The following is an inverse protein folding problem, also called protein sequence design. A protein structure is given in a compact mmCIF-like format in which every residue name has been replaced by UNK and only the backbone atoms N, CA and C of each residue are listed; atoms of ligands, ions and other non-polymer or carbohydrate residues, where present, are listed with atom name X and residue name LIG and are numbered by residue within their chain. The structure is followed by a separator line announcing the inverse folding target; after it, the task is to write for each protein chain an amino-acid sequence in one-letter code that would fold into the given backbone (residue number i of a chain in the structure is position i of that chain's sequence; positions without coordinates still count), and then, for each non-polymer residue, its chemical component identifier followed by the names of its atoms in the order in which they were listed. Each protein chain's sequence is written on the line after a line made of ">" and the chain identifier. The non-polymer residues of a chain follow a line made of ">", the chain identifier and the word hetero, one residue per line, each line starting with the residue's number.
data_IF_492317482149
#
_entry.id   IF_492317482149
#
_cell.length_a   1.000
_cell.length_b   1.000
_cell.length_c   1.000
_cell.angle_alpha   90.00
_cell.angle_beta   90.00
_cell.angle_gamma   90.00
#
_symmetry.space_group_name_H-M   'P 1'
#
loop_
_entity.id
_entity.type
_entity.pdbx_description
1 polymer ?
#
# COMPACT_ATOMS: atom_id res chain seq x y z
N UNK A 1 5.53 26.52 5.22
CA UNK A 1 5.43 25.31 5.49
C UNK A 1 6.07 24.69 4.73
N UNK A 2 6.74 23.60 4.83
CA UNK A 2 7.32 22.63 3.74
C UNK A 2 6.21 21.89 3.01
N UNK A 3 6.31 21.27 1.98
CA UNK A 3 5.67 19.99 1.45
C UNK A 3 6.13 18.79 1.61
N UNK A 4 5.22 17.86 2.11
CA UNK A 4 5.62 16.68 2.46
C UNK A 4 5.06 15.54 1.40
N UNK A 5 5.43 14.71 0.88
CA UNK A 5 4.93 13.70 0.03
C UNK A 5 5.45 12.49 0.90
N UNK A 6 4.33 11.44 1.15
CA UNK A 6 4.42 10.04 1.82
C UNK A 6 4.73 8.79 0.78
N UNK A 7 5.22 8.07 0.70
CA UNK A 7 5.55 6.62 -0.28
C UNK A 7 5.27 5.95 0.63
N UNK A 8 4.08 5.09 0.50
CA UNK A 8 3.97 4.02 1.35
C UNK A 8 3.81 2.89 0.19
N UNK A 9 4.40 1.43 0.16
CA UNK A 9 5.11 0.46 -0.48
C UNK A 9 4.12 -0.80 0.91
N UNK A 10 3.18 -1.29 0.42
CA UNK A 10 2.41 -2.44 0.60
C UNK A 10 3.23 -3.67 1.17
N UNK A 11 2.90 -4.32 2.09
CA UNK A 11 3.90 -5.29 2.73
C UNK A 11 5.34 -5.51 2.57
N UNK A 12 5.66 -4.89 2.48
CA UNK A 12 7.19 -4.50 2.69
C UNK A 12 8.17 -5.54 3.94
N UNK A 13 9.02 -5.96 3.95
CA UNK A 13 10.04 -6.36 4.89
C UNK A 13 11.22 -5.42 4.94
N UNK A 14 11.76 -6.09 5.93
CA UNK A 14 13.00 -5.18 6.24
C UNK A 14 13.68 -5.97 4.83
N UNK A 15 14.45 -4.77 4.19
CA UNK A 15 15.36 -5.00 2.72
C UNK A 15 16.55 -6.05 2.68
N UNK A 16 17.26 -6.33 3.44
CA UNK A 16 18.47 -7.01 3.74
C UNK A 16 17.64 -8.16 4.08
N UNK A 17 16.63 -8.55 4.50
CA UNK A 17 15.87 -10.26 4.28
C UNK A 17 15.65 -10.02 3.24
N UNK A 18 15.63 -9.29 2.36
CA UNK A 18 14.97 -9.95 0.86
C UNK A 18 15.78 -10.09 -0.13
N UNK A 19 17.14 -8.81 -0.61
CA UNK A 19 17.70 -8.52 -1.56
C UNK A 19 19.20 -8.72 -0.81
N UNK A 20 20.38 -9.51 -1.48
CA UNK A 20 21.26 -8.32 -1.39
C UNK A 20 21.39 -7.18 -1.37
N UNK A 21 22.12 -6.64 -0.53
CA UNK A 21 22.42 -5.17 -0.30
C UNK A 21 23.05 -4.15 -1.39
N UNK A 22 23.76 -5.01 -2.07
CA UNK A 22 24.62 -4.70 -3.36
C UNK A 22 23.88 -4.38 -4.95
N UNK A 23 22.31 -5.65 -4.71
CA UNK A 23 21.62 -5.44 -5.80
C UNK A 23 20.69 -4.48 -5.36
N UNK A 24 20.13 -4.37 -4.22
CA UNK A 24 19.25 -3.13 -3.89
C UNK A 24 19.73 -1.73 -3.98
N UNK A 25 20.56 -1.53 -3.97
CA UNK A 25 21.86 -0.13 -4.27
C UNK A 25 21.42 0.16 -5.42
N UNK A 26 22.30 -0.79 -6.41
CA UNK A 26 22.27 -1.11 -8.17
C UNK A 26 20.44 -0.87 -8.31
N UNK A 27 19.66 -1.34 -8.20
CA UNK A 27 18.16 -1.80 -8.64
C UNK A 27 17.51 -0.67 -8.23
N UNK A 28 17.77 -0.03 -7.32
CA UNK A 28 16.23 0.93 -6.66
C UNK A 28 16.85 1.98 -6.15
N UNK A 29 17.24 2.88 -7.07
CA UNK A 29 18.01 4.47 -6.90
C UNK A 29 17.33 4.96 -6.38
N UNK A 30 15.74 5.01 -5.93
CA UNK A 30 15.14 5.97 -5.63
C UNK A 30 14.99 6.07 -3.83
N UNK A 31 15.29 4.26 -3.75
CA UNK A 31 15.27 3.94 -1.78
C UNK A 31 16.43 4.21 -1.86
N UNK A 32 18.15 4.19 -2.56
CA UNK A 32 19.51 4.44 -2.67
C UNK A 32 19.52 5.61 -1.76
N UNK A 33 18.76 6.86 -2.87
CA UNK A 33 18.89 8.43 -2.84
C UNK A 33 18.13 8.93 -1.84
N UNK A 34 17.09 8.37 -1.12
CA UNK A 34 16.43 8.77 0.17
C UNK A 34 17.64 8.08 1.41
N UNK A 35 17.96 6.84 1.71
CA UNK A 35 18.86 6.59 2.49
C UNK A 35 20.38 7.43 2.70
N UNK A 36 20.86 8.39 1.84
CA UNK A 36 21.98 8.56 1.46
C UNK A 36 21.89 9.97 1.75
N UNK A 37 20.62 10.55 1.90
CA UNK A 37 20.28 11.79 1.87
C UNK A 37 19.41 12.40 3.04
N UNK A 38 18.90 11.21 3.87
CA UNK A 38 17.53 11.12 4.86
C UNK A 38 18.09 10.43 5.79
N UNK A 39 17.12 10.48 7.24
CA UNK A 39 16.99 9.50 7.95
C UNK A 39 16.43 8.22 8.59
N UNK A 40 17.64 6.94 8.72
CA UNK A 40 16.80 5.82 7.93
C UNK A 40 16.36 4.90 9.35
N UNK A 41 15.03 4.87 9.58
CA UNK A 41 15.11 4.45 11.24
C UNK A 41 14.88 2.33 10.85
N UNK A 42 15.64 2.30 11.62
CA UNK A 42 16.31 0.65 11.89
C UNK A 42 15.12 -0.10 12.36
N UNK A 43 15.10 0.39 13.60
CA UNK A 43 13.76 0.22 14.46
C UNK A 43 12.49 0.57 14.25
N UNK A 44 11.62 -0.06 13.40
CA UNK A 44 10.09 0.48 12.87
C UNK A 44 8.96 -0.69 13.41
N UNK A 45 8.23 -0.38 13.86
CA UNK A 45 7.06 -1.55 14.06
C UNK A 45 5.77 -1.27 13.51
N UNK A 46 4.95 -1.96 12.88
CA UNK A 46 3.42 -1.84 12.76
C UNK A 46 3.13 -2.65 14.31
N UNK A 47 1.17 -2.50 14.57
CA UNK A 47 0.86 -2.77 15.23
C UNK A 47 0.32 -4.54 14.84
N UNK A 48 0.01 -4.60 13.61
CA UNK A 48 -0.41 -5.86 12.66
C UNK A 48 0.21 -6.21 11.36
N UNK A 49 0.07 -7.00 10.99
CA UNK A 49 0.26 -7.27 9.50
C UNK A 49 -0.99 -7.26 8.30
N UNK A 50 -1.98 -6.91 8.77
CA UNK A 50 -2.98 -6.93 8.21
C UNK A 50 -3.08 -5.41 7.52
N UNK A 51 -3.57 -4.96 5.89
CA UNK A 51 -3.60 -4.10 5.49
C UNK A 51 -4.39 -3.34 5.99
N UNK A 52 -5.65 -3.12 6.35
CA UNK A 52 -6.90 -2.40 6.88
C UNK A 52 -6.58 -1.79 8.22
N UNK A 53 -6.15 -2.84 8.56
CA UNK A 53 -6.04 -2.54 10.09
C UNK A 53 -4.63 -1.76 10.36
N UNK A 54 -3.54 -1.63 9.69
CA UNK A 54 -2.14 -1.04 9.81
C UNK A 54 -2.54 0.25 9.34
N UNK A 55 -3.01 0.50 8.46
CA UNK A 55 -3.29 1.68 7.63
C UNK A 55 -4.19 2.60 8.17
N UNK A 56 -5.28 2.17 9.06
CA UNK A 56 -5.77 2.26 10.13
C UNK A 56 -5.02 3.38 11.47
N UNK A 57 -4.27 2.16 11.69
CA UNK A 57 -3.63 2.81 12.60
C UNK A 57 -2.82 4.25 12.20
N UNK A 58 -1.48 3.94 10.94
CA UNK A 58 -0.58 4.55 10.12
C UNK A 58 -1.55 6.31 9.97
N UNK A 59 -3.25 6.18 9.68
CA UNK A 59 -3.49 7.38 9.21
C UNK A 59 -3.94 8.13 10.57
N UNK A 60 -4.56 7.56 11.66
CA UNK A 60 -5.21 8.15 12.59
C UNK A 60 -4.13 8.15 13.76
N UNK A 61 -2.91 7.28 13.71
CA UNK A 61 -2.36 7.34 15.17
C UNK A 61 -2.87 6.49 16.17
N UNK A 62 -4.10 5.93 16.18
CA UNK A 62 -4.76 5.22 17.20
C UNK A 62 -4.51 3.32 16.95
N UNK A 63 -4.63 2.92 17.89
CA UNK A 63 -4.31 1.29 17.87
C UNK A 63 -5.82 0.74 17.51
N UNK A 64 -6.29 -0.64 16.99
CA UNK A 64 -7.28 -1.28 16.48
C UNK A 64 -8.58 -1.05 17.80
N UNK A 65 -8.02 -1.11 18.77
CA UNK A 65 -8.70 -1.26 20.08
C UNK A 65 -9.26 0.36 19.97
N UNK A 66 -9.06 1.45 19.13
CA UNK A 66 -9.18 2.75 19.41
C UNK A 66 -10.13 3.13 17.94
N UNK A 67 -9.49 2.62 17.29
CA UNK A 67 -10.24 3.14 15.86
C UNK A 67 -10.97 2.05 15.31
N UNK A 68 -11.29 0.94 15.94
CA UNK A 68 -11.88 -0.24 15.60
C UNK A 68 -12.69 -1.07 14.10
N UNK A 69 -11.41 -0.69 13.29
CA UNK A 69 -11.12 -1.37 12.28
C UNK A 69 -10.03 -2.09 12.50
N UNK A 70 -10.35 -3.40 13.21
CA UNK A 70 -9.89 -4.33 13.86
C UNK A 70 -9.40 -5.73 12.80
N UNK A 71 -10.40 -5.53 11.44
CA UNK A 71 -10.47 -6.64 10.67
C UNK A 71 -9.65 -6.06 9.46
N UNK A 72 -9.25 -7.36 8.38
CA UNK A 72 -8.93 -6.91 6.75
C UNK A 72 -10.76 -6.65 6.27
N UNK A 73 -10.60 -5.97 5.83
CA UNK A 73 -11.93 -5.50 4.39
C UNK A 73 -11.65 -6.51 3.66
N UNK A 74 -12.96 -7.05 3.26
CA UNK A 74 -12.90 -7.75 1.85
C UNK A 74 -13.07 -7.18 0.68
N UNK A 75 -12.48 -7.32 -0.62
CA UNK A 75 -12.51 -6.59 -1.87
C UNK A 75 -14.02 -6.84 -2.38
N UNK A 76 -14.15 -6.61 -3.54
CA UNK A 76 -15.31 -7.05 -4.49
C UNK A 76 -15.89 -8.31 -4.61
N UNK A 77 -14.65 -9.40 -4.95
CA UNK A 77 -14.74 -10.51 -5.38
C UNK A 77 -14.89 -11.41 -4.07
N UNK A 78 -15.05 -10.94 -2.48
CA UNK A 78 -14.80 -11.76 -1.25
C UNK A 78 -16.42 -11.18 -1.03
N UNK A 79 -17.52 -11.93 -0.27
CA UNK A 79 -18.54 -11.17 0.38
C UNK A 79 -17.84 -10.48 1.48
N UNK A 80 -18.36 -9.18 1.52
CA UNK A 80 -18.08 -8.63 2.43
C UNK A 80 -18.65 -9.15 4.12
N UNK A 81 -18.17 -9.15 5.05
CA UNK A 81 -18.86 -9.45 6.32
C UNK A 81 -19.37 -8.59 7.01
N UNK A 82 -20.37 -8.64 7.55
CA UNK A 82 -20.93 -7.88 8.81
C UNK A 82 -20.41 -7.08 9.65
N UNK A 83 -19.24 -8.23 10.37
CA UNK A 83 -18.05 -8.36 11.14
C UNK A 83 -17.32 -7.20 10.49
N UNK A 84 -17.13 -6.72 9.20
CA UNK A 84 -16.11 -6.20 9.11
C UNK A 84 -16.61 -4.62 9.35
N UNK A 85 -15.17 -4.01 10.23
CA UNK A 85 -15.74 -2.46 10.58
C UNK A 85 -14.70 -1.58 9.30
N UNK A 86 -15.08 -0.74 8.62
CA UNK A 86 -14.14 0.26 8.00
C UNK A 86 -14.01 1.33 8.87
N UNK A 87 -13.09 2.32 8.83
CA UNK A 87 -12.57 3.47 9.59
C UNK A 87 -13.32 4.36 9.55
N UNK A 88 -13.78 4.60 10.51
CA UNK A 88 -14.90 5.63 10.91
C UNK A 88 -14.35 6.69 10.59
N UNK A 89 -14.46 7.70 9.12
CA UNK A 89 -14.67 9.04 8.28
C UNK A 89 -14.70 10.54 9.68
N UNK A 90 -15.17 9.73 10.55
CA UNK A 90 -14.98 11.43 11.82
C UNK A 90 -14.23 10.91 12.50
N UNK A 91 -12.96 10.26 13.09
CA UNK A 91 -12.04 10.09 13.49
C UNK A 91 -10.82 11.09 12.54
N UNK A 92 -10.44 11.70 13.75
CA UNK A 92 -9.15 12.58 14.05
C UNK A 92 -7.77 11.86 12.82
N UNK A 93 -7.47 12.30 11.72
CA UNK A 93 -6.15 11.58 10.90
C UNK A 93 -5.36 12.38 10.45
N UNK A 94 -4.92 11.83 9.51
CA UNK A 94 -3.51 12.59 8.88
C UNK A 94 -4.07 13.93 8.28
N UNK A 95 -5.20 13.65 7.03
CA UNK A 95 -5.45 14.50 6.18
C UNK A 95 -6.28 15.68 6.77
N UNK A 96 -7.34 15.15 7.83
CA UNK A 96 -8.25 16.17 8.69
C UNK A 96 -6.98 17.11 9.91
N UNK A 97 -6.21 16.46 10.02
CA UNK A 97 -5.00 17.28 10.98
C UNK A 97 -4.28 18.33 10.10
N UNK A 98 -3.92 17.74 8.65
CA UNK A 98 -2.93 18.90 7.47
C UNK A 98 -3.83 20.18 7.20
N UNK A 99 -5.11 19.40 6.88
CA UNK A 99 -6.52 20.32 6.13
C UNK A 99 -6.31 21.56 7.30
N UNK A 100 -6.75 21.39 8.83
CA UNK A 100 -6.76 22.43 9.86
C UNK A 100 -5.26 23.10 9.75
N UNK A 101 -4.08 22.76 9.45
CA UNK A 101 -2.95 23.60 9.33
C UNK A 101 -2.69 24.39 8.36
N UNK A 102 -3.89 24.22 7.11
CA UNK A 102 -3.96 25.07 5.42
C UNK A 102 -3.14 24.39 4.72
N UNK A 103 -2.89 22.60 4.85
CA UNK A 103 -2.35 22.03 3.98
C UNK A 103 -3.56 21.83 2.48
N UNK A 104 -2.85 21.60 1.47
CA UNK A 104 -3.93 20.69 0.88
C UNK A 104 -3.51 19.21 0.91
N UNK A 105 -4.22 18.18 0.57
CA UNK A 105 -3.55 16.89 0.92
C UNK A 105 -4.39 16.01 -0.10
N UNK A 106 -3.67 15.45 -0.70
CA UNK A 106 -3.95 14.72 -1.94
C UNK A 106 -3.42 13.32 -2.19
N UNK A 107 -4.44 12.40 -2.19
CA UNK A 107 -4.39 10.66 -1.95
C UNK A 107 -4.00 10.09 -3.66
N UNK A 108 -3.13 9.07 -3.80
CA UNK A 108 -2.65 8.55 -4.75
C UNK A 108 -2.63 6.94 -5.00
N UNK A 109 -3.42 6.06 -5.36
CA UNK A 109 -2.90 4.72 -4.63
C UNK A 109 -4.18 3.96 -4.18
N UNK A 110 -3.50 2.71 -3.16
CA UNK A 110 -4.52 1.74 -2.80
C UNK A 110 -4.93 2.89 -1.50
N UNK A 111 -6.21 2.23 -0.89
CA UNK A 111 -6.73 3.00 0.04
C UNK A 111 -7.05 1.67 1.03
N UNK A 112 -7.89 0.93 0.84
CA UNK A 112 -8.08 -0.17 1.39
C UNK A 112 -8.66 -0.01 3.06
N UNK A 113 -9.28 1.05 3.28
CA UNK A 113 -10.06 1.85 4.53
C UNK A 113 -11.77 1.98 4.67
N UNK A 114 -12.18 1.69 3.36
CA UNK A 114 -13.65 1.58 3.56
C UNK A 114 -14.20 0.68 2.70
N UNK A 115 -15.71 0.18 3.00
CA UNK A 115 -16.18 -1.01 2.35
C UNK A 115 -16.58 -0.56 0.43
N UNK A 116 -16.95 -1.15 -0.42
CA UNK A 116 -17.41 -0.97 -1.10
C UNK A 116 -18.64 -0.94 -1.08
N UNK A 117 -19.59 -0.08 -1.76
CA UNK A 117 -21.19 -0.72 -1.98
C UNK A 117 -21.15 -1.29 -3.21
N UNK A 118 -22.05 -2.00 -3.46
CA UNK A 118 -22.54 -2.62 -4.66
C UNK A 118 -24.29 -2.21 -4.97
N UNK A 119 -24.80 -1.35 -5.57
CA UNK A 119 -25.89 -0.88 -5.98
C UNK A 119 -26.84 -2.52 -6.46
N UNK A 120 -27.89 -2.12 -6.70
CA UNK A 120 -28.58 -2.51 -7.14
C UNK A 120 -28.87 -3.33 -8.55
N UNK A 121 -27.91 -1.87 -8.98
CA UNK A 121 -27.67 -2.52 -10.60
C UNK A 121 -26.36 -3.32 -11.04
N UNK A 122 -26.01 -3.72 -9.97
CA UNK A 122 -24.45 -4.37 -9.63
C UNK A 122 -23.62 -3.16 -9.88
N UNK A 123 -23.85 -2.10 -10.22
CA UNK A 123 -22.09 -1.02 -10.09
C UNK A 123 -21.74 -1.20 -8.60
N UNK A 124 -20.91 -0.63 -8.68
CA UNK A 124 -19.89 -1.06 -7.23
C UNK A 124 -19.32 0.40 -7.26
N UNK A 125 -19.61 0.70 -5.66
CA UNK A 125 -19.28 2.04 -5.44
C UNK A 125 -17.92 1.84 -4.33
N UNK A 126 -17.19 2.99 -4.80
CA UNK A 126 -15.52 2.75 -3.94
C UNK A 126 -16.17 4.13 -2.71
N UNK A 127 -16.43 3.72 -1.97
CA UNK A 127 -16.10 4.88 -0.59
C UNK A 127 -15.18 5.82 -0.65
N UNK A 128 -14.74 6.76 -1.54
CA UNK A 128 -14.01 7.69 -1.41
C UNK A 128 -13.63 8.67 0.13
N UNK A 129 -11.96 8.68 -0.74
CA UNK A 129 -10.95 9.28 0.78
C UNK A 129 -11.03 10.08 0.83
N UNK A 130 -11.84 10.70 -0.09
CA UNK A 130 -12.78 12.65 0.16
C UNK A 130 -13.50 12.25 1.60
N UNK A 131 -14.32 11.83 1.95
CA UNK A 131 -14.91 11.70 2.86
C UNK A 131 -13.95 11.81 4.46
N UNK A 132 -12.52 11.40 4.24
CA UNK A 132 -11.35 11.33 5.31
C UNK A 132 -10.50 12.50 4.95
N UNK A 133 -10.88 13.44 4.21
CA UNK A 133 -10.16 14.89 4.21
C UNK A 133 -8.96 14.76 2.81
N UNK A 134 -8.82 13.68 2.29
CA UNK A 134 -8.41 13.30 1.15
C UNK A 134 -8.43 13.81 -0.05
N UNK A 135 -8.08 14.51 -1.03
CA UNK A 135 -8.51 14.76 -2.35
C UNK A 135 -7.83 14.07 -3.53
N UNK A 136 -8.29 14.41 -4.47
CA UNK A 136 -7.15 14.37 -5.58
C UNK A 136 -8.29 12.55 -6.15
N UNK A 137 -8.06 11.82 -5.29
CA UNK A 137 -8.29 10.31 -5.42
C UNK A 137 -9.35 9.90 -6.89
N UNK A 138 -7.96 8.66 -7.53
CA UNK A 138 -8.82 8.38 -8.91
C UNK A 138 -9.39 6.78 -9.16
N UNK A 139 -10.40 6.15 -8.37
CA UNK A 139 -10.23 4.78 -8.19
C UNK A 139 -10.01 4.18 -9.16
N UNK A 140 -9.78 2.95 -9.34
CA UNK A 140 -10.56 1.92 -8.20
C UNK A 140 -9.45 1.77 -7.57
N UNK A 141 -9.38 1.34 -5.87
CA UNK A 141 -9.29 1.16 -4.68
C UNK A 141 -8.21 -0.34 -5.28
N UNK A 142 -6.67 -0.61 -4.89
CA UNK A 142 -6.70 -2.24 -4.85
C UNK A 142 -6.91 -2.69 -4.11
N UNK A 143 -7.22 -2.52 -2.96
CA UNK A 143 -7.94 -3.39 -2.01
C UNK A 143 -7.00 -4.17 -2.07
N UNK A 144 -8.13 -5.76 -1.74
CA UNK A 144 -7.17 -7.26 -2.04
C UNK A 144 -7.04 -8.01 -3.47
N UNK A 145 -7.24 -6.73 -4.15
CA UNK A 145 -6.84 -6.95 -6.20
C UNK A 145 -5.73 -7.73 -6.34
N UNK A 146 -6.10 -9.34 -6.73
CA UNK A 146 -5.39 -10.42 -6.98
C UNK A 146 -5.24 -10.88 -8.52
N UNK A 147 -6.28 -9.58 -8.90
CA UNK A 147 -6.29 -9.74 -10.70
C UNK A 147 -4.55 -10.12 -11.61
N UNK A 148 -4.10 -10.98 -12.18
CA UNK A 148 -2.91 -10.77 -12.31
C UNK A 148 -2.59 -9.33 -14.12
N UNK A 149 -3.53 -9.04 -14.52
CA UNK A 149 -3.88 -7.75 -15.22
C UNK A 149 -3.26 -6.44 -14.27
N UNK A 150 -3.77 -6.70 -12.83
CA UNK A 150 -3.72 -5.27 -12.29
C UNK A 150 -2.07 -5.01 -10.96
N UNK A 151 -1.62 -6.97 -11.22
CA UNK A 151 -0.64 -6.98 -10.51
C UNK A 151 0.62 -6.92 -10.83
N UNK A 152 1.04 -5.88 -11.31
CA UNK A 152 1.94 -5.07 -12.33
C UNK A 152 3.12 -6.27 -13.53
N UNK A 153 2.29 -6.71 -14.56
CA UNK A 153 2.41 -7.27 -15.30
C UNK A 153 1.20 -6.82 -16.77
N UNK A 154 0.67 -5.55 -16.47
CA UNK A 154 0.32 -5.13 -18.35
C UNK A 154 0.55 -3.73 -17.77
N UNK A 155 -0.50 -2.73 -18.77
CA UNK A 155 -0.27 -1.20 -18.88
C UNK A 155 -1.68 -0.71 -17.55
N UNK A 156 -2.10 -1.60 -17.15
CA UNK A 156 -3.04 -1.45 -16.31
C UNK A 156 -2.96 -1.60 -14.40
N UNK A 157 -1.63 -1.93 -14.73
CA UNK A 157 -0.57 -1.82 -13.17
C UNK A 157 -1.07 -0.91 -12.14
N UNK A 158 -1.34 -1.11 -11.27
CA UNK A 158 -1.96 -0.64 -10.17
C UNK A 158 -1.05 0.36 -9.96
N UNK A 159 0.52 0.21 -9.67
CA UNK A 159 1.27 1.14 -9.64
C UNK A 159 1.90 2.18 -10.46
N UNK A 160 1.93 1.44 -11.55
CA UNK A 160 1.91 2.57 -12.74
C UNK A 160 1.22 3.56 -12.83
N UNK A 161 -0.23 3.17 -12.89
CA UNK A 161 -1.13 4.41 -12.55
C UNK A 161 -1.43 4.99 -11.38
N UNK A 162 -1.13 4.31 -10.41
CA UNK A 162 -1.17 5.22 -9.49
C UNK A 162 -0.03 6.52 -9.43
N UNK A 163 1.42 6.18 -10.13
CA UNK A 163 2.19 7.07 -9.96
C UNK A 163 1.96 7.77 -10.98
N UNK A 164 1.60 7.40 -11.66
CA UNK A 164 1.37 8.37 -13.08
C UNK A 164 0.09 9.63 -12.70
N UNK A 165 -0.84 8.95 -11.99
CA UNK A 165 -1.79 9.82 -11.44
C UNK A 165 -0.88 11.29 -10.47
N UNK A 166 0.03 10.58 -9.72
CA UNK A 166 0.37 11.72 -8.87
C UNK A 166 1.65 12.53 -9.52
N UNK A 167 2.22 11.75 -10.41
CA UNK A 167 2.70 12.53 -11.23
C UNK A 167 2.25 13.61 -11.88
N UNK A 168 1.19 13.35 -12.47
CA UNK A 168 0.47 14.39 -13.49
C UNK A 168 -0.09 15.49 -12.48
N UNK A 169 -0.77 15.09 -11.24
CA UNK A 169 -0.84 15.77 -10.28
C UNK A 169 0.26 16.89 -10.01
N UNK A 170 1.24 16.04 -9.43
CA UNK A 170 2.34 17.32 -8.81
C UNK A 170 3.38 18.41 -10.20
N UNK A 171 2.92 17.63 -11.12
CA UNK A 171 3.25 18.60 -12.39
C UNK A 171 2.41 19.54 -12.72
N UNK A 172 0.53 19.58 -12.65
CA UNK A 172 0.33 20.56 -12.68
C UNK A 172 0.35 21.77 -11.28
N UNK A 173 0.32 21.19 -10.52
CA UNK A 173 0.49 21.64 -8.85
C UNK A 173 1.89 22.40 -9.28
N UNK A 174 2.87 22.42 -9.95
CA UNK A 174 3.87 22.92 -9.68
C UNK A 174 4.14 23.60 -11.00
N UNK A 175 3.10 23.99 -11.91
CA UNK A 175 1.78 24.80 -12.55
C UNK A 175 1.28 25.75 -12.23
N UNK A 176 1.06 25.78 -11.13
CA UNK A 176 -0.35 26.75 -10.70
C UNK A 176 0.03 27.63 -9.74
N UNK A 177 0.34 28.76 -9.34
CA UNK A 177 0.18 29.35 -9.04
C UNK A 177 -0.41 29.72 -7.40
N UNK A 178 -0.60 28.71 -6.70
CA UNK A 178 -1.07 28.00 -5.52
C UNK A 178 0.10 28.42 -4.47
N UNK A 179 -0.10 29.06 -3.61
CA UNK A 179 1.15 29.52 -2.29
C UNK A 179 1.07 28.30 -1.26
N UNK A 180 -0.62 27.39 -1.35
CA UNK A 180 -0.73 26.71 -0.05
C UNK A 180 0.31 25.35 0.12
N UNK A 181 0.74 24.77 1.13
CA UNK A 181 1.89 23.82 1.23
C UNK A 181 0.99 22.63 0.85
N UNK A 182 1.36 21.40 0.28
CA UNK A 182 0.82 20.63 -0.18
C UNK A 182 1.18 19.09 1.00
N UNK A 183 0.26 18.36 1.31
CA UNK A 183 0.61 17.00 1.87
C UNK A 183 0.53 15.84 0.52
N UNK A 184 0.79 14.79 0.15
CA UNK A 184 0.53 14.05 -1.13
C UNK A 184 1.31 13.10 -0.70
N UNK A 185 -0.14 11.66 -0.09
CA UNK A 185 0.17 10.26 -0.28
C UNK A 185 0.30 9.71 -1.79
N UNK A 186 1.67 8.88 -1.68
CA UNK A 186 1.28 8.13 -2.89
C UNK A 186 1.86 6.71 -2.40
N UNK A 187 0.58 5.54 -2.38
CA UNK A 187 0.65 4.38 -1.74
C UNK A 187 0.41 3.35 -2.90
N UNK A 188 1.77 2.63 -2.82
CA UNK A 188 2.05 1.54 -3.98
C UNK A 188 1.57 0.44 -3.36
N UNK A 189 1.23 -0.54 -4.17
CA UNK A 189 0.79 -1.94 -3.90
C UNK A 189 1.77 -2.61 -3.40
N UNK A 190 2.91 -2.98 -4.00
CA UNK A 190 4.23 -3.54 -4.32
C UNK A 190 4.59 -3.41 -3.33
N UNK A 191 5.50 -4.64 -2.80
CA UNK A 191 5.33 -6.18 -3.03
C UNK A 191 4.00 -6.74 -2.80
N UNK A 192 2.88 -6.40 -2.43
CA UNK A 192 1.73 -7.28 -2.06
C UNK A 192 1.32 -8.16 -2.83
N UNK A 193 1.82 -7.58 -4.25
CA UNK A 193 1.00 -8.18 -5.54
C UNK A 193 1.53 -9.63 -6.00
N UNK A 194 3.08 -9.91 -4.66
CA UNK A 194 3.84 -11.22 -5.34
C UNK A 194 2.73 -12.69 -4.66
N UNK A 195 1.54 -11.94 -4.12
CA UNK A 195 0.32 -13.16 -3.31
C UNK A 195 -0.11 -13.69 -5.14
N UNK A 196 -0.24 -12.72 -5.82
CA UNK A 196 -1.03 -13.34 -7.28
C UNK A 196 -0.11 -13.93 -8.15
N UNK A 197 1.33 -14.44 -7.62
CA UNK A 197 2.22 -15.19 -8.02
C UNK A 197 1.26 -16.65 -8.21
N UNK A 198 1.13 -17.15 -9.43
CA UNK A 198 0.77 -18.57 -9.24
C UNK A 198 1.50 -19.50 -8.93
N UNK A 199 1.10 -20.58 -8.29
CA UNK A 199 1.57 -22.02 -7.62
C UNK A 199 1.89 -22.84 -9.70
N UNK A 200 0.84 -22.23 -10.40
CA UNK A 200 0.79 -22.65 -11.98
C UNK A 200 0.20 -21.38 -12.59
N UNK A 201 1.53 -21.01 -13.61
CA UNK A 201 1.78 -19.94 -14.33
C UNK A 201 0.59 -20.15 -15.25
N UNK A 202 0.04 -21.63 -15.91
CA UNK A 202 -0.87 -21.74 -17.09
C UNK A 202 -1.89 -21.43 -16.75
N UNK A 203 -2.29 -21.21 -15.50
CA UNK A 203 -3.77 -20.98 -14.83
C UNK A 203 -4.23 -19.11 -15.80
N UNK A 204 -3.05 -18.37 -16.18
CA UNK A 204 -3.27 -16.95 -16.03
C UNK A 204 -2.92 -16.16 -17.13
N UNK A 205 -2.38 -16.99 -18.10
CA UNK A 205 -1.94 -16.45 -19.61
C UNK A 205 -1.01 -15.05 -18.95
N UNK A 206 0.25 -15.64 -17.89
CA UNK A 206 1.39 -14.55 -17.84
C UNK A 206 2.32 -14.79 -18.91
N UNK A 207 2.18 -13.42 -19.63
CA UNK A 207 3.67 -12.82 -20.41
C UNK A 207 4.90 -13.38 -19.73
N UNK A 208 5.07 -14.86 -20.04
CA UNK A 208 6.70 -15.22 -19.20
C UNK A 208 7.85 -14.04 -19.59
N UNK A 209 7.47 -13.56 -20.54
CA UNK A 209 8.83 -12.79 -20.41
C UNK A 209 8.86 -11.18 -19.76
N UNK A 210 8.14 -10.81 -18.50
CA UNK A 210 8.31 -10.15 -17.58
C UNK A 210 8.92 -10.32 -16.76
N UNK A 211 8.78 -12.28 -16.47
CA UNK A 211 9.61 -12.84 -15.04
C UNK A 211 10.91 -13.16 -15.83
N UNK A 212 12.09 -12.26 -14.92
CA UNK A 212 13.49 -12.41 -15.46
C UNK A 212 13.55 -13.64 -14.33
N UNK A 213 14.15 -14.83 -14.78
CA UNK A 213 14.90 -15.70 -13.86
C UNK A 213 15.88 -15.49 -13.59
N UNK A 214 16.38 -15.19 -12.48
CA UNK A 214 18.33 -15.49 -11.81
C UNK A 214 18.68 -13.83 -11.61
N UNK A 215 17.52 -12.78 -11.58
CA UNK A 215 17.69 -11.60 -11.38
C UNK A 215 18.41 -11.77 -9.35
N UNK A 216 17.35 -12.53 -8.69
CA UNK A 216 17.59 -13.15 -7.42
C UNK A 216 17.62 -14.62 -7.00
N UNK A 217 19.31 -14.54 -7.22
CA UNK A 217 19.54 -15.68 -6.83
C UNK A 217 19.70 -16.63 -5.46
N UNK A 218 19.41 -15.84 -4.34
CA UNK A 218 19.46 -16.14 -3.18
C UNK A 218 18.43 -16.02 -2.49
N UNK A 219 17.86 -16.96 -1.82
CA UNK A 219 16.55 -17.09 -0.53
C UNK A 219 17.13 -16.58 0.06
N UNK A 220 16.18 -15.77 0.86
CA UNK A 220 16.19 -15.03 1.98
C UNK A 220 16.41 -15.60 3.33
N UNK A 221 17.54 -14.92 3.80
CA UNK A 221 18.04 -16.28 5.25
C UNK A 221 16.76 -15.94 6.04
N UNK A 222 15.85 -16.11 5.81
CA UNK A 222 14.59 -16.12 6.50
C UNK A 222 14.05 -17.85 5.95
N UNK A 223 14.29 -18.15 4.39
CA UNK A 223 13.41 -19.00 4.13
C UNK A 223 13.48 -20.46 4.31
N UNK A 224 14.29 -20.85 5.04
CA UNK A 224 14.48 -21.92 5.89
C UNK A 224 15.03 -22.04 7.72
N UNK A 225 14.19 -20.77 8.20
CA UNK A 225 14.66 -20.35 9.35
C UNK A 225 13.59 -21.71 10.16
N UNK A 226 14.34 -21.76 10.91
CA UNK A 226 13.81 -22.56 12.61
C UNK A 226 12.73 -21.66 13.29
N UNK A 227 12.16 -21.99 13.09
CA UNK A 227 10.38 -20.97 13.56
C UNK A 227 10.70 -21.49 14.85
N UNK A 228 11.07 -22.73 15.62
CA UNK A 228 10.62 -23.02 16.85
C UNK A 228 11.93 -22.12 17.64
N UNK A 229 12.90 -22.73 17.48
CA UNK A 229 14.04 -21.48 17.66
C UNK A 229 14.21 -20.04 17.79
N UNK A 230 13.77 -19.85 16.96
CA UNK A 230 13.52 -18.50 16.27
C UNK A 230 12.16 -18.03 17.17
N UNK A 231 11.34 -18.34 18.03
CA UNK A 231 10.02 -18.04 19.13
C UNK A 231 9.08 -17.66 18.18
N UNK A 232 9.24 -18.25 17.09
CA UNK A 232 7.98 -18.25 16.04
C UNK A 232 6.69 -18.41 16.84
N UNK A 233 5.24 -17.76 16.44
CA UNK A 233 4.23 -18.82 16.95
C UNK A 233 3.68 -19.94 16.37
N UNK A 234 3.42 -20.77 16.91
CA UNK A 234 2.83 -21.93 16.03
C UNK A 234 2.07 -22.18 15.17
N UNK A 235 1.56 -21.05 14.89
CA UNK A 235 0.71 -20.69 14.17
C UNK A 235 1.58 -20.72 12.40
N UNK A 236 2.43 -19.83 12.53
CA UNK A 236 3.48 -20.12 11.61
C UNK A 236 3.87 -21.50 10.79
N UNK A 237 3.85 -22.65 11.92
CA UNK A 237 4.05 -23.78 11.47
C UNK A 237 3.36 -24.86 10.55
N UNK A 238 2.17 -24.42 10.83
CA UNK A 238 0.85 -25.00 10.05
C UNK A 238 0.67 -24.53 8.59
N UNK A 239 1.08 -23.75 8.20
CA UNK A 239 1.31 -23.40 6.57
C UNK A 239 2.60 -23.61 5.89
#
# INVERSE_FOLDING_TARGET
>A
PKNLIIFLRDQVKPEDLWFPREWADENMPTRRWLKDNGLSFTNSFTNTSMCSVARSTFFTSKFPAQHQADLLLSDIENPILDSEVQLDPQLPNLASTLNKKGYEVSFFGKWHLSKTITLDNGEVLYQNPTDYGFENWQGKDAGQDMKPGNAGLGPDDNDVRFSNQAKSWLQNRLKSDSKKPFAMVVSLVNPHDVLAYPDNMEAFDYDSGRWTKGEIDKLPPTFNENKRANYKPRVQSQW
#
